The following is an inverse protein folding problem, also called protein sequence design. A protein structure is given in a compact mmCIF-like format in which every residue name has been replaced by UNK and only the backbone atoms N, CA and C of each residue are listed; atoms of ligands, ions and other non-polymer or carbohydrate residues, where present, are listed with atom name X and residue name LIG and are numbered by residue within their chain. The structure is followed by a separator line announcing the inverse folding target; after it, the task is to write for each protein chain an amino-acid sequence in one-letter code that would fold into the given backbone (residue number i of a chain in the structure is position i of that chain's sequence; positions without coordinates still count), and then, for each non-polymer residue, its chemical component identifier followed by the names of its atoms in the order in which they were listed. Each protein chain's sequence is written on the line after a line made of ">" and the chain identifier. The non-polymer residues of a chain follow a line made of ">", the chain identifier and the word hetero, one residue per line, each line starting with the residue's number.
data_IF_433533334188
#
_entry.id   IF_433533334188
#
_cell.length_a   1.000
_cell.length_b   1.000
_cell.length_c   1.000
_cell.angle_alpha   90.00
_cell.angle_beta   90.00
_cell.angle_gamma   90.00
#
_symmetry.space_group_name_H-M   'P 1'
#
loop_
_entity.id
_entity.type
_entity.pdbx_description
1 polymer ?
#
# COMPACT_ATOMS: atom_id res chain seq x y z
N UNK A 1 55.17 3.29 13.04
CA UNK A 1 54.21 4.30 11.91
C UNK A 1 53.97 3.11 10.84
N UNK A 2 52.73 2.76 11.21
CA UNK A 2 51.81 1.50 10.59
C UNK A 2 51.26 2.34 9.63
N UNK A 3 51.03 1.78 8.28
CA UNK A 3 50.41 2.73 6.95
C UNK A 3 48.84 1.82 7.33
N UNK A 4 47.84 2.44 7.55
CA UNK A 4 46.58 1.94 7.20
C UNK A 4 46.09 2.02 5.76
N UNK A 5 46.14 0.97 5.62
CA UNK A 5 45.68 0.66 3.36
C UNK A 5 43.94 0.72 3.69
N UNK A 6 43.64 1.85 3.14
CA UNK A 6 42.07 2.44 2.90
C UNK A 6 41.96 1.48 1.84
N UNK A 7 41.64 0.59 1.96
CA UNK A 7 40.65 -0.07 0.61
C UNK A 7 39.44 0.69 0.11
N UNK A 8 39.30 1.29 0.04
CA UNK A 8 37.79 2.09 -0.55
C UNK A 8 36.83 1.03 -1.08
N UNK A 9 36.10 0.31 -0.33
CA UNK A 9 34.54 -0.07 -0.31
C UNK A 9 33.79 0.73 -1.75
N UNK A 10 33.96 0.08 -2.53
CA UNK A 10 33.30 0.10 -3.68
C UNK A 10 31.09 0.52 -3.11
N UNK A 11 30.69 1.64 -3.51
CA UNK A 11 29.41 1.65 -2.85
C UNK A 11 29.00 0.39 -3.82
N UNK A 12 28.15 -0.36 -3.16
CA UNK A 12 26.99 -1.95 -4.18
C UNK A 12 25.89 -0.98 -4.68
N UNK A 13 26.17 -1.43 -6.20
CA UNK A 13 25.07 -0.83 -7.26
C UNK A 13 24.11 -1.61 -6.99
N UNK A 14 22.67 -1.04 -7.70
CA UNK A 14 21.83 -1.78 -7.45
C UNK A 14 22.06 -3.08 -8.05
N UNK A 15 22.57 -3.17 -9.52
CA UNK A 15 23.06 -4.09 -10.15
C UNK A 15 23.22 -5.06 -9.63
N UNK A 16 24.57 -5.25 -8.41
CA UNK A 16 25.65 -6.02 -7.56
C UNK A 16 24.62 -6.69 -6.40
N UNK A 17 23.46 -5.96 -5.92
CA UNK A 17 22.35 -6.61 -5.11
C UNK A 17 22.16 -7.29 -5.79
N UNK A 18 20.86 -6.90 -6.95
CA UNK A 18 20.07 -8.18 -7.32
C UNK A 18 20.61 -9.42 -8.05
N UNK A 19 22.09 -9.20 -8.74
CA UNK A 19 23.04 -9.90 -9.62
C UNK A 19 23.72 -11.37 -8.69
N UNK A 20 23.63 -10.55 -7.15
CA UNK A 20 24.25 -11.65 -5.80
C UNK A 20 22.52 -12.52 -5.89
N UNK A 21 21.15 -12.20 -5.60
CA UNK A 21 20.08 -13.20 -4.82
C UNK A 21 20.11 -13.86 -6.17
N UNK A 22 19.47 -12.86 -7.47
CA UNK A 22 19.37 -14.04 -8.55
C UNK A 22 19.86 -14.99 -9.00
N UNK A 23 20.46 -15.34 -8.52
CA UNK A 23 21.40 -16.87 -8.66
C UNK A 23 20.61 -18.04 -7.56
N UNK A 24 20.17 -17.42 -6.75
CA UNK A 24 19.77 -18.47 -5.18
C UNK A 24 18.26 -19.18 -5.34
N UNK A 25 17.45 -18.54 -6.81
CA UNK A 25 16.35 -19.40 -6.68
C UNK A 25 15.60 -20.20 -7.82
N UNK A 26 16.77 -21.29 -8.07
CA UNK A 26 16.81 -22.39 -8.51
C UNK A 26 16.72 -23.16 -7.20
N UNK A 27 15.50 -23.91 -6.67
CA UNK A 27 15.91 -24.77 -5.22
C UNK A 27 15.52 -25.91 -5.65
N UNK A 28 16.92 -26.32 -5.41
CA UNK A 28 17.45 -28.03 -5.36
C UNK A 28 16.22 -28.58 -4.22
N UNK A 29 16.25 -29.92 -4.41
CA UNK A 29 15.02 -30.54 -3.58
C UNK A 29 15.78 -30.35 -2.07
N UNK A 30 15.65 -29.50 -0.99
CA UNK A 30 16.27 -29.04 -0.14
C UNK A 30 15.32 -29.49 1.20
N UNK A 31 15.67 -30.04 2.32
CA UNK A 31 15.28 -30.15 3.51
C UNK A 31 14.70 -28.94 3.84
N UNK A 32 13.47 -28.83 3.85
CA UNK A 32 12.67 -27.90 4.20
C UNK A 32 12.88 -26.98 5.70
N UNK A 33 13.16 -27.96 6.76
CA UNK A 33 13.66 -27.77 7.60
C UNK A 33 15.50 -26.96 8.11
N UNK A 34 15.81 -27.35 6.60
CA UNK A 34 17.37 -26.44 6.41
C UNK A 34 17.48 -25.03 6.45
N UNK A 35 17.55 -24.32 6.83
CA UNK A 35 17.52 -22.27 7.15
C UNK A 35 15.93 -22.26 7.24
N UNK A 36 15.67 -22.09 8.08
CA UNK A 36 14.34 -21.89 8.22
C UNK A 36 14.17 -20.51 8.67
N UNK A 37 15.51 -19.86 8.48
CA UNK A 37 15.41 -18.63 8.97
C UNK A 37 15.78 -17.25 7.67
N UNK A 38 14.70 -17.96 6.36
CA UNK A 38 14.77 -16.82 5.17
C UNK A 38 13.83 -17.33 4.97
N UNK A 39 13.23 -16.03 4.16
CA UNK A 39 11.64 -15.98 2.67
C UNK A 39 11.69 -16.68 2.56
N UNK A 40 12.32 -17.10 1.72
CA UNK A 40 12.76 -18.48 0.69
C UNK A 40 12.49 -19.67 1.15
N UNK A 41 12.75 -20.07 2.82
CA UNK A 41 12.40 -21.25 3.00
C UNK A 41 10.48 -21.31 3.44
N UNK A 42 10.15 -20.27 3.88
CA UNK A 42 8.43 -19.86 3.64
C UNK A 42 7.84 -19.92 2.07
N UNK A 43 8.58 -19.84 1.47
CA UNK A 43 8.00 -20.24 -0.29
C UNK A 43 8.10 -21.53 -0.55
N UNK A 44 9.36 -22.66 0.17
CA UNK A 44 9.33 -24.06 -0.10
C UNK A 44 8.56 -24.52 0.38
N UNK A 45 8.17 -23.89 1.88
CA UNK A 45 6.73 -24.75 2.72
C UNK A 45 5.92 -24.96 2.31
N UNK A 46 5.31 -23.39 1.66
CA UNK A 46 4.03 -23.04 0.48
C UNK A 46 4.59 -24.53 -0.40
N UNK A 47 4.80 -24.40 -1.12
CA UNK A 47 4.89 -25.37 -2.44
C UNK A 47 5.06 -26.98 -2.06
N UNK A 48 5.07 -27.03 -1.00
CA UNK A 48 5.52 -28.52 -0.45
C UNK A 48 4.31 -28.79 0.56
N UNK A 49 3.63 -27.83 1.24
CA UNK A 49 2.17 -28.00 1.69
C UNK A 49 0.76 -28.29 0.59
N UNK A 50 1.55 -27.58 -0.61
CA UNK A 50 0.75 -27.54 -1.78
C UNK A 50 0.94 -28.80 -2.90
N UNK A 51 1.79 -29.68 -2.45
CA UNK A 51 2.79 -30.71 -3.67
C UNK A 51 1.17 -31.82 -3.15
N UNK A 52 1.18 -32.76 -4.59
CA UNK A 52 0.26 -34.15 -4.29
C UNK A 52 0.07 -34.46 -3.24
N UNK A 53 1.21 -34.81 -2.50
CA UNK A 53 0.93 -35.66 -1.18
C UNK A 53 1.35 -34.45 -0.24
N UNK A 54 0.93 -33.41 -0.38
CA UNK A 54 1.05 -32.11 0.93
C UNK A 54 -0.30 -32.05 1.47
N UNK A 55 -0.66 -30.93 2.28
CA UNK A 55 -1.83 -30.79 3.47
C UNK A 55 -2.80 -30.44 2.05
N UNK A 56 -4.38 -31.44 2.64
CA UNK A 56 -5.52 -31.43 1.51
C UNK A 56 -6.26 -30.17 1.67
N UNK A 57 -6.35 -29.53 2.81
CA UNK A 57 -6.53 -28.31 3.13
C UNK A 57 -5.97 -27.25 2.11
N UNK A 58 -4.38 -27.10 2.32
CA UNK A 58 -3.72 -25.96 1.53
C UNK A 58 -3.87 -26.37 0.21
N UNK A 59 -4.05 -27.25 -0.48
CA UNK A 59 -4.17 -28.22 -2.04
C UNK A 59 -5.76 -27.32 -2.13
N UNK A 60 -7.02 -27.38 -1.37
CA UNK A 60 -7.90 -27.30 -1.31
C UNK A 60 -8.01 -25.30 -2.07
N UNK A 61 -7.23 -24.52 -1.50
CA UNK A 61 -7.19 -23.20 -1.24
C UNK A 61 -7.23 -22.48 -2.69
N UNK A 62 -8.14 -21.25 -3.03
CA UNK A 62 -7.67 -20.44 -3.79
C UNK A 62 -6.83 -19.03 -3.36
N UNK A 63 -6.65 -18.02 -5.01
CA UNK A 63 -6.91 -16.77 -4.21
C UNK A 63 -8.15 -16.08 -3.34
N UNK A 64 -9.43 -16.66 -3.90
CA UNK A 64 -10.77 -16.16 -3.49
C UNK A 64 -10.78 -16.29 -1.89
N UNK A 65 -10.36 -17.85 -1.84
CA UNK A 65 -10.63 -18.61 -0.40
C UNK A 65 -9.72 -18.01 1.00
N UNK A 66 -8.89 -17.73 0.52
CA UNK A 66 -7.70 -16.95 1.23
C UNK A 66 -7.99 -15.87 1.50
N UNK A 67 -8.34 -15.10 0.96
CA UNK A 67 -8.87 -13.42 1.55
C UNK A 67 -9.33 -13.12 2.79
N UNK A 68 -10.19 -14.02 3.50
CA UNK A 68 -10.91 -13.74 4.72
C UNK A 68 -9.69 -14.09 5.72
N UNK A 69 -9.10 -14.74 5.30
CA UNK A 69 -7.62 -15.16 6.09
C UNK A 69 -6.53 -14.22 6.12
N UNK A 70 -6.16 -13.78 4.88
CA UNK A 70 -5.14 -12.43 4.67
C UNK A 70 -6.00 -11.46 5.73
N UNK A 71 -7.06 -11.23 5.33
CA UNK A 71 -7.81 -9.86 6.41
C UNK A 71 -7.61 -10.00 7.56
N UNK A 72 -7.73 -11.39 8.25
CA UNK A 72 -7.41 -11.98 9.38
C UNK A 72 -6.33 -11.83 10.12
N UNK A 73 -5.02 -12.14 9.23
CA UNK A 73 -3.77 -12.21 10.34
C UNK A 73 -3.58 -10.54 9.87
N UNK A 74 -4.21 -9.51 9.05
CA UNK A 74 -3.91 -8.51 8.98
C UNK A 74 -4.33 -7.02 10.06
N UNK A 75 -5.43 -7.86 10.96
CA UNK A 75 -6.12 -7.65 12.18
C UNK A 75 -5.15 -8.03 13.03
N UNK A 76 -5.37 -8.96 13.57
CA UNK A 76 -4.49 -9.97 14.57
C UNK A 76 -2.66 -9.22 14.41
N UNK A 77 -1.99 -9.20 13.54
CA UNK A 77 -0.92 -8.46 13.65
C UNK A 77 -1.37 -6.58 14.07
N UNK A 78 -2.41 -6.29 14.01
CA UNK A 78 -2.96 -4.27 14.19
C UNK A 78 -2.98 -4.98 15.69
N UNK A 79 -3.55 -5.53 16.36
CA UNK A 79 -3.75 -5.93 17.32
C UNK A 79 -2.70 -6.17 18.70
N UNK A 80 -1.79 -7.13 18.02
CA UNK A 80 -0.43 -7.04 18.59
C UNK A 80 0.24 -5.78 18.74
N UNK A 81 0.28 -5.09 17.57
CA UNK A 81 0.73 -4.31 18.31
C UNK A 81 0.01 -2.52 18.86
N UNK A 82 -1.13 -2.86 18.46
CA UNK A 82 -1.89 -1.97 20.00
C UNK A 82 -1.76 -2.44 21.08
N UNK A 83 -1.47 -3.96 21.59
CA UNK A 83 -1.07 -4.35 22.98
C UNK A 83 0.14 -4.37 23.58
N UNK A 84 1.23 -3.66 22.20
CA UNK A 84 2.45 -3.62 22.76
C UNK A 84 3.47 -4.90 22.79
N UNK A 85 2.69 -6.10 22.45
CA UNK A 85 2.91 -7.15 22.56
C UNK A 85 4.20 -7.77 21.33
N UNK A 86 5.34 -7.45 21.88
CA UNK A 86 6.22 -8.08 20.50
C UNK A 86 6.73 -9.44 19.53
N UNK A 87 6.14 -10.50 21.16
CA UNK A 87 6.40 -11.85 20.93
C UNK A 87 5.44 -12.10 20.31
N UNK A 88 4.09 -11.61 20.33
CA UNK A 88 2.94 -11.90 19.19
C UNK A 88 2.85 -11.40 18.22
N UNK A 89 3.52 -10.03 18.48
CA UNK A 89 3.80 -9.29 16.59
C UNK A 89 4.46 -10.21 15.99
N UNK A 90 5.50 -10.92 16.59
CA UNK A 90 6.35 -11.79 15.83
C UNK A 90 6.10 -12.63 14.78
N UNK A 91 4.76 -13.16 16.05
CA UNK A 91 4.11 -14.37 15.05
C UNK A 91 2.99 -14.13 13.85
N UNK A 92 2.42 -13.05 14.70
CA UNK A 92 1.43 -12.74 13.48
C UNK A 92 1.85 -12.13 12.03
N UNK A 93 2.95 -11.33 12.16
CA UNK A 93 3.89 -11.09 11.40
C UNK A 93 4.25 -12.22 10.36
N UNK A 94 4.47 -13.61 10.92
CA UNK A 94 5.19 -14.55 10.26
C UNK A 94 3.83 -15.28 9.60
N UNK A 95 2.43 -15.30 10.18
CA UNK A 95 1.56 -15.71 9.41
C UNK A 95 1.09 -14.86 8.70
N UNK A 96 1.13 -13.49 8.58
CA UNK A 96 1.01 -12.37 6.93
C UNK A 96 2.31 -12.51 6.13
N UNK A 97 3.34 -13.07 6.65
CA UNK A 97 4.38 -13.64 5.56
C UNK A 97 3.64 -14.72 4.83
N UNK A 98 3.46 -15.63 5.64
CA UNK A 98 2.42 -16.86 4.87
C UNK A 98 1.27 -16.65 3.94
N UNK A 99 0.82 -15.75 4.40
CA UNK A 99 -0.48 -15.65 3.54
C UNK A 99 0.33 -14.94 2.03
N UNK A 100 1.58 -13.78 2.28
CA UNK A 100 1.93 -13.61 1.28
C UNK A 100 2.86 -14.87 0.46
N UNK A 101 3.50 -15.46 0.92
CA UNK A 101 3.92 -16.94 0.34
C UNK A 101 2.99 -17.89 -0.31
N UNK A 102 1.89 -18.67 0.45
CA UNK A 102 0.78 -19.43 -0.22
C UNK A 102 -0.25 -18.94 -1.34
N UNK A 103 -0.38 -17.37 -1.53
CA UNK A 103 -0.79 -16.42 -2.48
C UNK A 103 0.72 -16.55 -3.61
N UNK A 104 2.00 -16.50 -3.43
CA UNK A 104 2.69 -16.16 -4.62
C UNK A 104 3.26 -18.29 -5.27
N UNK A 105 2.41 -19.12 -4.30
CA UNK A 105 2.47 -20.42 -4.66
C UNK A 105 1.07 -20.54 -5.43
N UNK A 106 0.19 -19.85 -5.37
CA UNK A 106 -1.03 -20.06 -5.83
C UNK A 106 -0.53 -19.50 -7.40
N UNK A 107 0.18 -17.93 -7.46
CA UNK A 107 0.14 -17.80 -8.83
C UNK A 107 1.33 -18.12 -9.75
N UNK A 108 2.67 -19.01 -9.28
CA UNK A 108 3.53 -19.84 -9.43
C UNK A 108 2.85 -21.10 -10.16
N UNK A 109 1.75 -21.99 -9.74
CA UNK A 109 0.98 -22.82 -10.39
C UNK A 109 -0.05 -22.43 -11.41
N UNK A 110 -0.49 -21.36 -11.82
CA UNK A 110 -0.60 -20.32 -12.69
C UNK A 110 0.16 -20.13 -13.78
N UNK A 111 1.74 -19.91 -13.36
CA UNK A 111 2.80 -19.90 -14.20
C UNK A 111 2.77 -18.19 -14.62
N UNK A 112 2.27 -17.56 -13.34
CA UNK A 112 2.12 -16.12 -13.61
C UNK A 112 3.73 -15.08 -12.62
N UNK A 113 3.69 -15.62 -11.75
CA UNK A 113 5.01 -15.24 -11.43
C UNK A 113 5.49 -16.10 -9.54
N UNK A 114 6.20 -16.20 -8.81
CA UNK A 114 6.63 -16.84 -7.61
C UNK A 114 7.46 -16.21 -6.66
N UNK A 115 7.74 -16.57 -5.39
CA UNK A 115 8.14 -15.55 -4.04
C UNK A 115 9.08 -15.22 -4.45
N UNK A 116 10.45 -15.74 -5.31
CA UNK A 116 11.41 -14.71 -5.83
C UNK A 116 11.25 -13.26 -6.42
N UNK A 117 10.28 -13.52 -7.18
CA UNK A 117 9.69 -12.22 -7.87
C UNK A 117 9.00 -10.97 -6.94
N UNK A 118 8.07 -11.58 -6.45
CA UNK A 118 7.45 -10.94 -5.25
C UNK A 118 8.47 -9.89 -4.71
N UNK A 119 9.74 -10.87 -4.00
CA UNK A 119 10.58 -10.16 -3.15
C UNK A 119 11.51 -9.75 -3.91
N UNK A 120 11.81 -9.88 -5.55
CA UNK A 120 12.86 -8.87 -5.90
C UNK A 120 12.19 -7.94 -6.36
N UNK A 121 10.61 -7.69 -6.97
CA UNK A 121 9.74 -6.37 -6.92
C UNK A 121 9.82 -5.32 -6.04
N UNK A 122 9.68 -6.38 -5.38
CA UNK A 122 9.52 -4.95 -3.55
C UNK A 122 10.77 -4.24 -3.09
N UNK A 123 12.10 -5.06 -3.03
CA UNK A 123 13.12 -4.96 -3.14
C UNK A 123 13.81 -3.66 -4.24
N UNK A 124 13.61 -3.91 -5.27
CA UNK A 124 13.42 -3.23 -6.58
C UNK A 124 13.06 -1.63 -6.55
N UNK A 125 11.62 -1.74 -6.26
CA UNK A 125 10.76 -0.78 -5.57
C UNK A 125 11.29 0.27 -4.90
N UNK A 126 11.94 -0.69 -3.43
CA UNK A 126 12.29 0.28 -2.47
C UNK A 126 13.84 0.96 -2.51
N UNK A 127 14.52 0.46 -3.34
CA UNK A 127 15.42 0.67 -3.88
C UNK A 127 15.52 1.93 -4.41
N UNK A 128 14.88 1.96 -5.65
CA UNK A 128 14.25 3.03 -6.38
C UNK A 128 13.68 4.41 -5.93
N UNK A 129 13.10 3.80 -5.06
CA UNK A 129 12.46 5.18 -4.15
C UNK A 129 12.82 5.58 -2.91
N UNK A 130 13.90 5.18 -2.58
CA UNK A 130 15.15 6.01 -1.67
C UNK A 130 16.39 5.97 -1.79
N UNK A 131 16.47 7.04 -3.35
CA UNK A 131 17.65 7.23 -3.44
C UNK A 131 18.70 7.90 -3.05
N UNK A 132 18.31 8.66 -2.16
CA UNK A 132 19.20 9.17 -0.62
C UNK A 132 19.68 8.44 0.11
N UNK A 133 19.25 7.07 0.36
CA UNK A 133 19.87 5.86 0.91
C UNK A 133 20.55 5.27 0.33
N UNK A 134 20.27 4.86 -0.78
CA UNK A 134 21.18 3.66 -1.66
C UNK A 134 21.78 4.03 -2.80
N UNK A 135 21.82 5.60 -3.72
CA UNK A 135 22.33 6.35 -4.35
C UNK A 135 23.18 7.66 -3.88
N UNK A 136 23.13 8.10 -3.18
CA UNK A 136 23.89 9.09 -2.09
C UNK A 136 23.14 10.32 -3.23
N UNK A 137 21.69 10.45 -3.59
CA UNK A 137 21.10 11.56 -3.53
C UNK A 137 20.44 12.31 -2.60
N UNK A 138 21.35 13.88 -2.25
CA UNK A 138 20.61 14.96 -1.69
C UNK A 138 18.67 14.83 -1.67
N UNK A 139 18.22 14.95 -0.38
CA UNK A 139 17.00 15.66 -0.62
C UNK A 139 17.01 17.01 -0.49
N UNK A 140 16.03 17.48 -1.83
CA UNK A 140 15.96 19.23 -1.70
C UNK A 140 15.60 19.61 -0.99
N UNK A 141 15.55 20.49 -0.02
CA UNK A 141 14.88 21.21 0.54
C UNK A 141 14.60 20.75 2.04
N UNK A 142 14.79 19.51 2.01
CA UNK A 142 14.00 18.73 3.25
C UNK A 142 13.19 17.70 3.03
N UNK A 143 12.61 18.05 1.81
CA UNK A 143 11.31 17.58 1.56
C UNK A 143 11.36 15.99 0.60
N UNK A 144 11.59 14.71 1.73
CA UNK A 144 11.16 13.71 1.47
C UNK A 144 9.99 13.42 1.02
N UNK A 145 8.85 13.44 0.96
CA UNK A 145 7.90 13.10 0.97
C UNK A 145 7.15 14.11 -0.62
N UNK A 146 7.52 15.19 -1.49
CA UNK A 146 7.57 15.42 -2.46
C UNK A 146 8.65 15.08 -3.40
N UNK A 147 9.30 14.37 -3.13
CA UNK A 147 10.77 13.12 -3.54
C UNK A 147 10.01 12.30 -3.81
N UNK A 148 9.32 11.35 -2.56
CA UNK A 148 8.93 9.95 -2.91
C UNK A 148 7.35 10.26 -4.07
N UNK A 149 6.69 11.02 -3.74
CA UNK A 149 5.40 11.56 -4.49
C UNK A 149 6.08 11.64 -5.70
N UNK A 150 7.44 12.96 -6.15
CA UNK A 150 8.20 12.44 -7.76
C UNK A 150 7.75 10.93 -8.35
N UNK A 151 8.78 10.50 -7.51
CA UNK A 151 9.12 8.84 -8.03
C UNK A 151 7.86 8.17 -8.43
N UNK A 152 7.01 8.29 -7.77
CA UNK A 152 5.64 7.40 -7.87
C UNK A 152 5.31 7.64 -9.11
N UNK A 153 5.05 9.00 -9.43
CA UNK A 153 4.77 9.77 -10.59
C UNK A 153 5.30 9.01 -12.05
N UNK A 154 6.40 9.30 -12.11
CA UNK A 154 7.54 8.85 -12.62
C UNK A 154 6.71 7.56 -12.88
N UNK A 155 7.00 6.20 -11.98
CA UNK A 155 6.75 4.88 -11.92
C UNK A 155 5.12 4.69 -12.71
N UNK A 156 4.02 5.61 -12.22
CA UNK A 156 2.59 5.71 -13.60
C UNK A 156 2.97 6.34 -14.15
N UNK A 157 3.86 6.84 -14.75
CA UNK A 157 4.10 7.44 -15.99
C UNK A 157 4.42 6.46 -17.00
N UNK A 158 5.65 5.85 -16.43
CA UNK A 158 6.52 4.96 -17.34
C UNK A 158 6.21 3.40 -17.71
N UNK A 159 4.76 3.40 -16.44
CA UNK A 159 4.44 1.85 -16.89
C UNK A 159 3.48 1.72 -17.76
N UNK A 160 3.50 0.58 -18.80
CA UNK A 160 2.86 0.07 -20.02
C UNK A 160 1.58 -0.28 -19.44
N UNK A 161 0.41 -0.35 -20.32
CA UNK A 161 -0.91 -0.48 -20.19
C UNK A 161 -0.93 -1.84 -19.51
N UNK A 162 -0.05 -3.19 -19.61
CA UNK A 162 -0.27 -4.03 -19.16
C UNK A 162 0.83 -4.35 -17.61
N UNK A 163 0.86 -3.09 -17.20
CA UNK A 163 1.99 -3.29 -16.00
C UNK A 163 0.68 -2.35 -14.81
N UNK A 164 -0.31 -1.71 -15.71
CA UNK A 164 -0.71 -1.39 -14.38
C UNK A 164 -2.35 -2.45 -13.83
N UNK A 165 -1.97 -3.36 -13.90
CA UNK A 165 -2.34 -4.42 -13.40
C UNK A 165 -3.45 -3.69 -12.27
N UNK A 166 -4.79 -4.11 -12.30
CA UNK A 166 -5.39 -4.82 -11.39
C UNK A 166 -6.21 -3.64 -10.35
N UNK A 167 -5.95 -2.38 -10.52
CA UNK A 167 -6.58 -1.30 -9.53
C UNK A 167 -7.56 -0.46 -10.33
N UNK A 168 -8.94 -0.34 -10.22
CA UNK A 168 -9.63 -0.30 -11.54
C UNK A 168 -10.26 1.27 -11.25
N UNK A 169 -8.80 2.82 -11.22
CA UNK A 169 -8.78 3.70 -10.75
C UNK A 169 -7.87 3.92 -11.95
N UNK A 170 -7.80 5.37 -12.62
CA UNK A 170 -7.31 5.56 -13.49
C UNK A 170 -5.96 6.21 -12.88
N UNK A 171 -4.73 5.94 -13.31
CA UNK A 171 -3.06 5.89 -12.92
C UNK A 171 -2.77 7.44 -12.91
N UNK A 172 -3.52 7.86 -13.24
CA UNK A 172 -3.65 9.78 -13.44
C UNK A 172 -4.36 10.54 -12.88
N UNK A 173 -5.55 9.87 -11.47
CA UNK A 173 -5.92 10.56 -11.05
C UNK A 173 -4.79 10.58 -9.58
N UNK A 174 -5.28 12.14 -8.97
CA UNK A 174 -4.51 12.35 -7.48
C UNK A 174 -4.94 11.18 -6.60
N UNK A 175 -6.45 10.71 -6.38
CA UNK A 175 -6.55 9.49 -5.95
C UNK A 175 -6.25 8.09 -5.90
N UNK A 176 -5.49 8.23 -7.26
CA UNK A 176 -5.52 6.46 -7.79
C UNK A 176 -4.39 5.88 -6.56
N UNK A 177 -4.86 4.53 -6.72
CA UNK A 177 -4.48 3.79 -5.58
C UNK A 177 -4.74 3.74 -4.39
N UNK A 178 -6.02 4.05 -3.79
CA UNK A 178 -6.47 3.81 -2.59
C UNK A 178 -7.46 2.67 -3.18
N UNK A 179 -7.24 1.42 -2.02
CA UNK A 179 -8.16 0.34 -2.47
C UNK A 179 -9.62 0.38 -2.43
N UNK A 180 -10.49 -0.40 -2.88
CA UNK A 180 -12.12 0.16 -3.06
C UNK A 180 -12.48 -0.40 -1.98
N UNK A 181 -11.85 -1.36 -1.17
CA UNK A 181 -12.48 -2.59 0.06
C UNK A 181 -12.02 -2.17 1.47
N UNK A 182 -11.02 -0.97 1.60
CA UNK A 182 -10.73 -0.25 2.87
C UNK A 182 -12.24 0.28 3.54
N UNK A 183 -11.53 -0.17 4.85
CA UNK A 183 -12.70 0.61 5.81
C UNK A 183 -12.99 1.77 5.20
N UNK A 184 -14.62 2.16 5.78
CA UNK A 184 -14.64 3.26 5.29
C UNK A 184 -13.74 4.75 5.66
N UNK A 185 -13.53 4.75 7.08
CA UNK A 185 -13.08 5.86 7.81
C UNK A 185 -11.77 5.69 7.25
N UNK A 186 -10.94 4.79 7.04
CA UNK A 186 -9.38 4.93 6.67
C UNK A 186 -9.64 5.51 5.24
N UNK A 187 -10.34 4.63 4.23
CA UNK A 187 -10.46 5.04 2.88
C UNK A 187 -10.50 6.46 2.90
N UNK A 188 -11.50 7.30 3.64
CA UNK A 188 -11.91 8.86 3.80
C UNK A 188 -10.94 9.61 4.40
N UNK A 189 -10.11 9.17 5.17
CA UNK A 189 -8.92 9.57 5.51
C UNK A 189 -7.83 9.51 4.42
N UNK A 190 -7.59 8.91 3.86
CA UNK A 190 -6.52 8.39 2.55
C UNK A 190 -7.30 9.27 1.44
N UNK A 191 -8.34 9.65 0.66
CA UNK A 191 -8.42 10.38 -0.25
C UNK A 191 -8.43 11.93 0.45
N UNK A 192 -8.68 12.46 1.29
CA UNK A 192 -8.85 13.82 1.75
C UNK A 192 -7.04 13.75 2.09
N UNK A 193 -6.79 13.11 2.44
CA UNK A 193 -5.04 13.35 2.45
C UNK A 193 -4.14 13.56 0.77
N UNK A 194 -4.82 12.75 -0.07
CA UNK A 194 -4.35 12.73 -1.13
C UNK A 194 -5.10 14.04 -2.09
N UNK A 195 -6.06 14.38 -1.52
CA UNK A 195 -6.95 15.40 -1.73
C UNK A 195 -6.11 16.97 -1.87
N UNK A 196 -6.00 17.36 -0.54
CA UNK A 196 -5.01 18.45 0.02
C UNK A 196 -3.85 18.68 -0.34
N UNK A 197 -2.94 17.64 -0.47
CA UNK A 197 -1.64 17.73 -1.70
C UNK A 197 -1.91 18.59 -2.89
N UNK A 198 -3.04 18.76 -3.48
CA UNK A 198 -3.06 19.35 -4.38
C UNK A 198 -3.81 20.54 -4.22
N UNK A 199 -4.17 20.49 -2.73
CA UNK A 199 -5.06 21.88 -2.58
C UNK A 199 -6.84 21.44 -2.64
N UNK A 200 -7.39 20.34 -2.85
CA UNK A 200 -8.85 20.21 -3.23
C UNK A 200 -9.08 19.58 -1.91
N UNK A 201 -9.66 20.96 -1.57
CA UNK A 201 -9.98 20.66 0.35
C UNK A 201 -12.00 20.58 0.17
N UNK A 202 -12.35 19.43 0.40
CA UNK A 202 -14.24 20.07 0.40
C UNK A 202 -14.66 20.96 1.17
N UNK A 203 -15.33 21.81 1.16
CA UNK A 203 -16.30 22.53 2.32
C UNK A 203 -16.50 21.52 3.30
N UNK A 204 -15.91 22.08 4.38
CA UNK A 204 -16.22 21.52 5.63
C UNK A 204 -17.46 21.79 6.35
N UNK A 205 -18.28 20.84 6.56
CA UNK A 205 -19.52 21.40 7.28
C UNK A 205 -19.27 21.58 8.81
N UNK A 206 -19.69 23.30 9.47
CA UNK A 206 -18.97 23.33 10.72
C UNK A 206 -19.96 22.71 11.64
N UNK A 207 -18.72 21.93 12.26
CA UNK A 207 -19.19 20.99 13.35
C UNK A 207 -19.30 22.10 14.91
N UNK A 208 -20.58 21.95 15.59
CA UNK A 208 -20.31 22.69 16.69
C UNK A 208 -19.88 22.06 17.69
N UNK A 209 -18.88 22.04 17.73
CA UNK A 209 -17.70 21.29 18.19
C UNK A 209 -16.39 21.59 18.06
N UNK A 210 -15.82 21.62 18.90
CA UNK A 210 -14.42 21.66 18.88
C UNK A 210 -13.72 20.05 18.56
N UNK A 211 -13.03 19.40 17.98
CA UNK A 211 -12.48 17.89 18.31
C UNK A 211 -11.12 18.49 18.42
N UNK A 212 -10.95 18.61 19.86
CA UNK A 212 -9.41 18.89 20.71
C UNK A 212 -8.64 17.79 21.23
N UNK A 213 -9.55 16.39 21.44
CA UNK A 213 -8.86 15.07 21.60
C UNK A 213 -9.39 13.66 21.05
N UNK A 214 -8.82 12.86 20.78
CA UNK A 214 -8.40 11.39 20.43
C UNK A 214 -9.89 10.99 21.19
N UNK A 215 -10.41 11.00 22.27
CA UNK A 215 -11.31 10.48 23.38
C UNK A 215 -12.51 10.97 23.15
N UNK A 216 -13.13 11.97 23.06
CA UNK A 216 -14.26 12.80 22.32
C UNK A 216 -14.38 12.31 21.27
N UNK A 217 -13.47 12.40 19.72
CA UNK A 217 -13.59 12.44 18.39
C UNK A 217 -14.25 10.86 18.88
N UNK A 218 -13.68 10.00 19.78
CA UNK A 218 -14.13 8.52 19.48
C UNK A 218 -15.42 8.63 20.11
N UNK A 219 -15.69 8.90 20.89
CA UNK A 219 -17.18 9.30 21.45
C UNK A 219 -18.22 9.96 20.43
N UNK A 220 -17.90 10.95 19.96
CA UNK A 220 -18.37 11.54 18.95
C UNK A 220 -18.77 10.53 17.83
N UNK A 221 -17.81 9.64 17.04
CA UNK A 221 -18.27 8.68 16.11
C UNK A 221 -18.99 7.33 16.77
N UNK A 222 -18.81 7.48 17.78
CA UNK A 222 -19.48 6.20 17.87
C UNK A 222 -20.85 6.70 18.36
N UNK A 223 -21.24 7.81 18.93
CA UNK A 223 -22.77 8.36 19.07
C UNK A 223 -23.36 8.40 17.41
N UNK A 224 -22.47 8.92 16.51
CA UNK A 224 -22.83 8.90 15.40
C UNK A 224 -23.39 7.60 14.76
N UNK A 225 -22.53 7.17 14.99
CA UNK A 225 -23.11 5.23 14.41
C UNK A 225 -23.91 4.89 15.12
N UNK A 226 -24.26 4.98 16.55
CA UNK A 226 -25.45 4.92 17.43
C UNK A 226 -26.85 5.42 16.63
N UNK A 227 -26.85 6.93 16.17
CA UNK A 227 -27.71 7.19 15.53
C UNK A 227 -28.46 6.85 14.57
N UNK A 228 -27.14 6.52 13.26
CA UNK A 228 -27.39 5.85 12.29
C UNK A 228 -28.20 4.60 12.13
N UNK A 229 -27.81 3.81 12.97
CA UNK A 229 -28.46 2.38 13.76
C UNK A 229 -30.25 2.44 14.24
N UNK A 230 -30.25 3.94 14.78
CA UNK A 230 -31.82 3.83 15.40
C UNK A 230 -32.59 4.37 14.08
N UNK A 231 -32.02 5.14 13.19
CA UNK A 231 -32.78 5.39 11.66
C UNK A 231 -32.50 4.52 10.61
N UNK A 232 -31.65 3.12 11.11
CA UNK A 232 -31.83 2.28 10.50
C UNK A 232 -30.82 1.91 9.34
N UNK A 233 -30.12 3.19 9.35
CA UNK A 233 -28.99 3.18 8.26
C UNK A 233 -27.70 2.51 9.04
N UNK A 234 -26.64 2.16 7.76
CA UNK A 234 -25.54 1.57 7.91
C UNK A 234 -24.29 2.58 7.74
N UNK A 235 -23.57 2.90 9.05
CA UNK A 235 -22.92 4.00 8.96
C UNK A 235 -21.63 3.87 8.37
N UNK A 236 -20.97 2.38 7.73
CA UNK A 236 -19.91 1.78 7.22
C UNK A 236 -20.14 2.19 5.46
N UNK A 237 -21.74 2.02 5.34
CA UNK A 237 -21.90 1.88 4.07
C UNK A 237 -22.21 3.81 2.91
N UNK A 238 -23.33 4.08 4.14
CA UNK A 238 -23.40 5.46 4.32
C UNK A 238 -21.52 6.15 3.99
N UNK A 239 -21.09 6.49 4.93
CA UNK A 239 -19.64 6.51 5.09
C UNK A 239 -19.18 6.44 3.44
N UNK A 240 -18.83 5.12 2.93
CA UNK A 240 -18.60 4.61 1.44
C UNK A 240 -19.14 5.26 0.57
N UNK A 241 -20.23 5.60 0.35
CA UNK A 241 -20.99 6.14 -0.69
C UNK A 241 -20.87 7.63 -0.64
N UNK A 242 -20.35 8.34 0.62
CA UNK A 242 -19.74 9.59 1.05
C UNK A 242 -18.32 9.90 0.09
N UNK A 243 -17.90 8.80 0.54
CA UNK A 243 -15.97 8.93 -0.30
C UNK A 243 -16.60 8.48 -1.84
N UNK A 244 -17.51 7.73 -2.37
CA UNK A 244 -17.77 7.28 -3.15
C UNK A 244 -17.45 9.11 -4.47
N UNK A 245 -18.86 9.42 -3.81
CA UNK A 245 -19.55 10.69 -3.89
C UNK A 245 -18.14 11.94 -4.40
N UNK A 246 -17.40 11.88 -3.23
CA UNK A 246 -16.34 12.83 -2.90
C UNK A 246 -15.45 12.29 -4.27
N UNK A 247 -14.67 11.12 -4.71
CA UNK A 247 -14.12 10.95 -5.87
C UNK A 247 -14.64 11.52 -6.90
N UNK A 248 -15.93 10.76 -7.31
CA UNK A 248 -16.47 11.26 -8.61
C UNK A 248 -16.31 13.06 -8.57
N UNK A 249 -16.45 13.82 -7.43
CA UNK A 249 -16.03 15.38 -7.38
C UNK A 249 -14.64 15.71 -8.16
N UNK A 250 -13.54 14.72 -7.49
CA UNK A 250 -12.79 14.83 -7.72
C UNK A 250 -12.48 14.89 -9.08
N UNK A 251 -12.69 13.53 -9.63
CA UNK A 251 -12.33 13.39 -11.38
C UNK A 251 -13.05 14.24 -12.02
N UNK A 252 -14.34 15.02 -11.53
CA UNK A 252 -14.55 16.07 -12.62
C UNK A 252 -13.99 17.94 -12.27
N UNK A 253 -13.44 17.55 -11.75
CA UNK A 253 -12.67 19.01 -11.10
C UNK A 253 -10.68 18.43 -11.59
N UNK A 254 -10.44 17.02 -11.98
CA UNK A 254 -9.68 16.78 -12.51
C UNK A 254 -9.52 16.56 -14.34
N UNK A 255 -10.86 16.78 -14.56
CA UNK A 255 -11.24 16.51 -16.03
C UNK A 255 -11.29 18.17 -16.17
N UNK A 256 -11.96 19.08 -15.61
CA UNK A 256 -11.91 20.57 -15.97
C UNK A 256 -10.58 20.69 -15.77
N UNK A 257 -9.78 21.02 -14.94
CA UNK A 257 -8.77 21.14 -14.97
C UNK A 257 -7.13 20.03 -15.79
N UNK A 258 -8.16 19.87 -16.96
CA UNK A 258 -7.10 18.72 -18.11
C UNK A 258 -7.57 19.72 -19.28
N UNK A 259 -9.00 19.92 -19.45
CA UNK A 259 -9.90 20.78 -20.59
C UNK A 259 -9.02 22.17 -20.25
N UNK A 260 -8.70 22.52 -18.97
CA UNK A 260 -7.78 23.89 -19.21
C UNK A 260 -6.50 23.91 -19.37
N UNK A 261 -5.80 22.85 -19.87
CA UNK A 261 -4.50 22.50 -20.11
C UNK A 261 -3.92 23.11 -19.12
N UNK A 262 -4.31 22.89 -17.70
CA UNK A 262 -3.65 23.06 -16.62
C UNK A 262 -3.51 21.97 -15.56
N UNK A 263 -2.10 21.85 -14.95
CA UNK A 263 -2.26 21.17 -14.11
C UNK A 263 -2.57 21.33 -12.57
N UNK A 264 -3.00 20.22 -11.44
CA UNK A 264 -3.74 20.42 -10.53
C UNK A 264 -2.53 21.66 -9.63
N UNK A 265 -1.50 21.38 -9.76
CA UNK A 265 -0.52 22.04 -8.41
C UNK A 265 -0.42 23.57 -8.95
N UNK A 266 -0.66 23.56 -10.06
CA UNK A 266 -1.12 25.32 -10.15
C UNK A 266 -1.78 26.21 -10.23
N UNK A 267 -2.88 25.78 -9.70
CA UNK A 267 -4.07 26.36 -9.22
C UNK A 267 -3.69 26.80 -7.66
N UNK A 268 -3.70 28.06 -7.06
CA UNK A 268 -3.97 29.32 -6.00
C UNK A 268 -5.21 27.97 -5.11
N UNK A 269 -5.00 28.39 -3.81
CA UNK A 269 -6.37 28.09 -3.01
C UNK A 269 -7.39 28.16 -3.42
N UNK A 270 -7.40 29.79 -3.92
CA UNK A 270 -9.40 30.31 -4.46
C UNK A 270 -9.54 30.15 -5.42
N UNK A 271 -8.35 29.53 -6.25
CA UNK A 271 -8.66 29.36 -7.92
C UNK A 271 -9.38 27.69 -8.10
N UNK A 272 -8.70 27.21 -6.86
CA UNK A 272 -9.11 25.68 -6.61
C UNK A 272 -10.43 25.37 -5.89
N UNK A 273 -10.45 26.17 -4.99
CA UNK A 273 -11.81 26.57 -4.46
C UNK A 273 -13.16 27.06 -5.54
N UNK A 274 -13.35 28.07 -6.67
CA UNK A 274 -13.51 28.18 -7.89
C UNK A 274 -13.74 27.09 -8.31
N UNK A 275 -12.78 26.06 -8.84
CA UNK A 275 -12.99 25.23 -9.26
C UNK A 275 -13.90 24.10 -8.82
N UNK A 276 -13.61 23.67 -7.56
CA UNK A 276 -14.50 22.86 -6.97
C UNK A 276 -15.97 23.40 -6.92
N UNK A 277 -16.20 24.57 -6.53
CA UNK A 277 -17.76 24.69 -6.84
C UNK A 277 -18.21 24.78 -8.10
N UNK A 278 -17.89 25.51 -9.12
CA UNK A 278 -18.02 25.41 -10.62
C UNK A 278 -18.22 23.72 -11.09
N UNK A 279 -17.52 22.84 -10.78
CA UNK A 279 -17.60 21.15 -10.93
C UNK A 279 -18.75 20.73 -9.74
N UNK A 280 -19.68 21.32 -8.82
CA UNK A 280 -20.48 20.40 -7.55
C UNK A 280 -21.82 21.02 -8.63
N UNK A 281 -22.55 19.22 -8.34
CA UNK A 281 -24.27 19.47 -8.98
C UNK A 281 -24.57 19.44 -7.39
#
# INVERSE_FOLDING_TARGET
>A
MIAVDATAERPLTVGSLIAAEARFLIFPPMDPYADLATVAAIGRIADRLRAPDGCPWDREQTHASLRPHLLEEAYEALEALDSGDLERLRDELGDLLFQVAIHAQLAHEEGAFDMADVARRLGEKLVRRHPHVFEGVAIEGGDLLGQWERIKRQEREGATKDEKGGGGHDGQSVLGGVPKDLPALFAAERLQERAARVRMVPPRIDLPVDIDDPEFLGELLFDLVGAAREHGFDAESALREANERFMRHVARVEARARADGRALESYSADEMHALWDETTE
#
